data_IF_124093935273
#
_entry.id   IF_124093935273
#
_cell.length_a   1.000
_cell.length_b   1.000
_cell.length_c   1.000
_cell.angle_alpha   90.00
_cell.angle_beta   90.00
_cell.angle_gamma   90.00
#
_symmetry.space_group_name_H-M   'P 1'
#
loop_
_entity.id
_entity.type
_entity.pdbx_description
1 polymer ?
#
# COMPACT_ATOMS: atom_id res chain seq x y z
N UNK A 1 26.31 5.30 -13.60
CA UNK A 1 26.82 3.85 -12.07
C UNK A 1 27.69 4.68 -11.43
N UNK A 2 28.04 4.81 -10.19
CA UNK A 2 28.68 5.57 -9.77
C UNK A 2 29.42 5.13 -8.62
N UNK A 3 30.66 4.14 -8.83
CA UNK A 3 30.97 3.42 -7.86
C UNK A 3 32.01 4.28 -6.05
N UNK A 4 31.42 3.85 -5.24
CA UNK A 4 32.19 4.47 -4.09
C UNK A 4 33.78 4.36 -3.93
N UNK A 5 34.18 5.50 -3.57
CA UNK A 5 35.49 5.88 -3.61
C UNK A 5 36.29 6.07 -2.02
N UNK A 6 35.18 6.21 -0.94
CA UNK A 6 35.73 5.93 0.16
C UNK A 6 35.13 4.48 0.70
N UNK A 7 36.77 3.97 1.44
CA UNK A 7 36.86 2.57 2.12
C UNK A 7 35.66 2.72 3.04
N UNK A 8 35.77 2.97 4.04
CA UNK A 8 34.99 2.60 5.02
C UNK A 8 33.58 2.75 4.53
N UNK A 9 32.70 3.36 3.43
CA UNK A 9 31.87 2.89 2.70
C UNK A 9 31.54 1.86 2.08
N UNK A 10 32.86 1.31 1.42
CA UNK A 10 32.82 0.19 1.02
C UNK A 10 32.57 -0.95 1.94
N UNK A 11 33.84 -0.82 3.02
CA UNK A 11 33.71 -2.00 4.12
C UNK A 11 32.42 -2.42 4.73
N UNK A 12 31.53 -1.34 5.11
CA UNK A 12 30.21 -0.96 5.29
C UNK A 12 29.18 -1.64 4.40
N UNK A 13 29.35 -1.53 3.05
CA UNK A 13 28.62 -2.61 2.32
C UNK A 13 29.31 -3.74 2.16
N UNK A 14 30.33 -4.29 2.24
CA UNK A 14 30.73 -5.36 2.02
C UNK A 14 30.47 -6.24 3.64
N UNK A 15 30.19 -5.43 5.07
CA UNK A 15 29.99 -6.27 6.11
C UNK A 15 28.11 -6.61 5.63
N UNK A 16 27.77 -5.62 5.14
CA UNK A 16 25.73 -6.39 5.19
C UNK A 16 26.06 -7.19 3.95
N UNK A 17 26.73 -7.43 3.11
CA UNK A 17 26.70 -8.92 1.91
C UNK A 17 27.37 -9.71 2.86
N UNK A 18 28.34 -9.66 3.89
CA UNK A 18 28.53 -10.82 4.91
C UNK A 18 27.76 -11.32 6.00
N UNK A 19 26.80 -10.49 6.40
CA UNK A 19 25.62 -10.59 7.17
C UNK A 19 24.24 -11.36 6.52
N UNK A 20 24.45 -10.67 5.60
CA UNK A 20 23.33 -11.54 4.09
C UNK A 20 23.65 -12.93 4.22
N UNK A 21 24.86 -13.07 3.64
CA UNK A 21 25.27 -14.84 4.19
C UNK A 21 25.21 -15.57 4.95
N UNK A 22 25.72 -14.48 6.16
CA UNK A 22 25.54 -15.32 7.30
C UNK A 22 24.04 -16.09 7.87
N UNK A 23 22.99 -15.00 7.32
CA UNK A 23 21.63 -15.27 7.75
C UNK A 23 20.88 -15.72 6.29
N UNK A 24 21.55 -16.61 5.38
CA UNK A 24 21.20 -16.72 4.16
C UNK A 24 19.75 -16.99 4.53
N UNK A 25 19.70 -18.45 5.27
CA UNK A 25 18.00 -19.01 5.68
C UNK A 25 16.93 -17.76 5.98
N UNK A 26 17.24 -16.77 6.08
CA UNK A 26 16.08 -15.26 6.32
C UNK A 26 16.34 -14.67 4.95
N UNK A 27 17.51 -14.52 4.45
CA UNK A 27 17.92 -14.13 3.19
C UNK A 27 17.02 -14.33 2.37
N UNK A 28 16.84 -15.65 2.00
CA UNK A 28 16.25 -16.77 0.88
C UNK A 28 14.61 -16.42 0.86
N UNK A 29 14.56 -16.56 2.77
CA UNK A 29 12.79 -16.35 3.04
C UNK A 29 12.38 -14.66 2.51
N UNK A 30 13.42 -13.62 2.69
CA UNK A 30 13.09 -12.88 2.08
C UNK A 30 13.24 -12.45 0.80
N UNK A 31 14.21 -13.04 -0.17
CA UNK A 31 13.94 -13.12 -1.46
C UNK A 31 12.82 -13.23 -2.34
N UNK A 32 12.30 -14.80 -1.79
CA UNK A 32 11.06 -15.34 -2.66
C UNK A 32 9.52 -13.93 -1.84
N UNK A 33 9.58 -13.40 -0.97
CA UNK A 33 8.73 -12.92 -0.03
C UNK A 33 8.55 -11.49 -1.06
N UNK A 34 9.44 -10.61 -1.30
CA UNK A 34 9.73 -9.87 -1.97
C UNK A 34 9.56 -10.01 -3.68
N UNK A 35 9.50 -10.88 -4.17
CA UNK A 35 9.64 -11.44 -5.54
C UNK A 35 7.78 -11.37 -6.17
N UNK A 36 6.96 -11.43 -5.68
CA UNK A 36 5.31 -10.84 -5.71
C UNK A 36 5.24 -9.50 -5.72
N UNK A 37 5.83 -8.76 -5.04
CA UNK A 37 5.87 -7.28 -5.09
C UNK A 37 5.90 -6.15 -6.55
N UNK A 38 4.86 -5.47 -6.73
CA UNK A 38 5.09 -4.53 -8.03
C UNK A 38 6.37 -3.66 -7.79
N UNK A 39 6.65 -3.03 -9.24
CA UNK A 39 7.32 -1.65 -8.62
C UNK A 39 7.10 -0.14 -7.96
N UNK A 40 7.18 -0.44 -7.10
CA UNK A 40 6.53 0.24 -6.22
C UNK A 40 6.67 1.72 -6.43
N UNK A 41 7.78 1.96 -7.12
CA UNK A 41 8.90 3.55 -7.55
C UNK A 41 7.69 3.97 -8.19
N UNK A 42 7.24 2.98 -9.56
CA UNK A 42 6.57 3.53 -10.86
C UNK A 42 4.78 3.10 -10.19
N UNK A 43 4.56 2.23 -9.44
CA UNK A 43 3.43 2.92 -8.97
C UNK A 43 3.29 4.36 -8.12
N UNK A 44 3.72 4.54 -7.14
CA UNK A 44 4.09 5.94 -6.52
C UNK A 44 4.00 6.91 -7.54
N UNK A 45 4.82 7.12 -8.43
CA UNK A 45 4.59 7.83 -9.38
C UNK A 45 3.64 8.34 -10.06
N UNK A 46 2.65 6.93 -10.78
CA UNK A 46 1.56 6.54 -11.38
C UNK A 46 0.39 7.34 -10.94
N UNK A 47 0.42 7.07 -9.39
CA UNK A 47 -0.32 7.33 -8.64
C UNK A 47 -0.28 9.26 -7.63
N UNK A 48 0.76 9.19 -7.58
CA UNK A 48 1.37 10.86 -7.86
C UNK A 48 0.40 11.52 -9.21
N UNK A 49 0.94 10.84 -10.20
CA UNK A 49 0.66 11.63 -11.49
C UNK A 49 -1.04 11.53 -11.53
N UNK A 50 -2.32 10.73 -10.79
CA UNK A 50 -3.36 11.36 -11.07
C UNK A 50 -3.82 11.93 -9.90
N UNK A 51 -2.95 12.28 -8.85
CA UNK A 51 -3.11 13.61 -8.43
C UNK A 51 -3.01 14.95 -8.94
N UNK A 52 -1.80 14.90 -10.04
CA UNK A 52 -1.38 16.27 -11.19
C UNK A 52 -2.90 16.90 -11.79
N UNK A 53 -3.63 17.40 -11.07
CA UNK A 53 -5.24 18.25 -11.78
C UNK A 53 -4.51 18.44 -13.54
N UNK A 54 -4.70 17.66 -14.43
CA UNK A 54 -4.89 18.35 -15.62
C UNK A 54 -6.42 18.61 -15.76
N UNK A 55 -6.75 19.51 -16.28
CA UNK A 55 -8.00 20.15 -16.78
C UNK A 55 -8.45 19.50 -18.29
N UNK A 56 -8.06 18.09 -18.21
CA UNK A 56 -8.42 17.34 -19.74
C UNK A 56 -10.06 17.19 -19.54
N UNK A 57 -10.75 18.15 -20.81
CA UNK A 57 -12.32 17.77 -21.08
C UNK A 57 -12.21 16.52 -21.90
N UNK A 58 -11.46 15.21 -21.62
CA UNK A 58 -11.84 14.28 -22.50
C UNK A 58 -12.58 13.63 -21.72
N UNK A 59 -13.37 12.97 -22.84
CA UNK A 59 -14.34 12.14 -22.20
C UNK A 59 -13.98 10.79 -22.60
N UNK A 60 -14.01 9.69 -21.32
CA UNK A 60 -13.81 8.71 -21.18
C UNK A 60 -14.43 7.83 -21.04
N UNK A 61 -14.96 6.57 -22.19
CA UNK A 61 -15.50 5.07 -22.28
C UNK A 61 -15.56 4.48 -20.70
N UNK A 62 -14.31 4.18 -20.62
CA UNK A 62 -14.14 3.33 -19.20
C UNK A 62 -14.13 4.33 -18.09
N UNK A 63 -14.34 3.51 -16.81
CA UNK A 63 -14.22 3.97 -15.71
C UNK A 63 -12.92 4.21 -14.92
N UNK A 64 -12.19 5.43 -15.74
CA UNK A 64 -10.81 5.32 -15.41
C UNK A 64 -11.00 5.69 -13.61
N UNK A 65 -11.96 6.33 -13.15
CA UNK A 65 -11.83 6.77 -11.48
C UNK A 65 -11.66 5.00 -11.01
N UNK A 66 -12.36 4.14 -11.34
CA UNK A 66 -12.42 2.77 -10.72
C UNK A 66 -10.77 1.98 -11.01
N UNK A 67 -10.62 2.32 -12.03
CA UNK A 67 -9.44 1.64 -12.14
C UNK A 67 -8.03 2.50 -11.45
N UNK A 68 -7.88 3.93 -11.08
CA UNK A 68 -7.62 4.98 -10.33
C UNK A 68 -7.51 4.02 -8.75
N UNK A 69 -8.64 4.20 -8.43
CA UNK A 69 -8.82 3.21 -7.04
C UNK A 69 -8.23 1.75 -6.62
N UNK A 70 -8.76 0.78 -7.54
CA UNK A 70 -7.99 -0.08 -7.81
C UNK A 70 -6.26 -0.15 -7.85
N UNK A 71 -5.70 0.29 -8.43
CA UNK A 71 -4.43 0.76 -8.55
C UNK A 71 -3.16 1.15 -7.35
N UNK A 72 -4.07 2.21 -6.77
CA UNK A 72 -4.12 2.59 -5.23
C UNK A 72 -4.33 1.40 -4.23
N UNK A 73 -5.36 0.59 -4.30
CA UNK A 73 -5.38 -0.31 -3.58
C UNK A 73 -4.80 -1.42 -3.74
N UNK A 74 -3.93 -2.01 -4.73
CA UNK A 74 -2.96 -2.75 -4.78
C UNK A 74 -1.93 -2.28 -4.41
N UNK A 75 -1.08 -0.96 -4.59
CA UNK A 75 -0.40 -0.06 -3.90
C UNK A 75 -0.42 -0.66 -2.42
N UNK A 76 -0.94 0.04 -1.85
CA UNK A 76 -1.11 -0.21 -0.06
C UNK A 76 -1.67 -1.61 0.52
N UNK A 77 -2.10 -2.50 -0.41
CA UNK A 77 -1.64 -3.60 -0.28
C UNK A 77 -0.37 -4.59 -0.45
N UNK A 78 0.50 -4.31 -1.13
CA UNK A 78 1.79 -4.00 -1.38
C UNK A 78 2.55 -3.67 -0.59
N UNK A 79 2.59 -2.27 0.19
CA UNK A 79 3.21 -1.60 1.23
C UNK A 79 3.42 -2.92 2.46
N UNK A 80 1.76 -2.91 2.90
CA UNK A 80 1.50 -4.26 4.13
C UNK A 80 2.27 -5.57 3.69
N UNK A 81 2.81 -6.14 2.46
CA UNK A 81 3.64 -7.28 2.51
C UNK A 81 5.04 -7.02 2.92
N UNK A 82 5.47 -5.75 2.39
CA UNK A 82 7.02 -5.08 2.98
C UNK A 82 7.09 -5.74 4.35
N UNK A 83 6.66 -5.34 5.44
CA UNK A 83 6.68 -5.39 6.50
C UNK A 83 6.86 -6.81 6.65
N UNK A 84 5.64 -7.60 6.52
CA UNK A 84 5.76 -9.38 6.82
C UNK A 84 6.86 -9.97 5.64
N UNK A 85 7.48 -9.22 4.99
CA UNK A 85 8.54 -10.23 4.41
C UNK A 85 9.47 -9.20 4.57
N UNK A 86 9.88 -8.45 5.32
CA UNK A 86 11.26 -8.19 5.82
C UNK A 86 11.24 -8.92 7.17
N UNK A 87 10.23 -8.79 7.74
CA UNK A 87 9.93 -9.84 9.18
C UNK A 87 11.08 -10.73 9.77
N UNK A 88 11.69 -11.54 9.19
CA UNK A 88 13.26 -12.54 9.04
C UNK A 88 13.69 -11.87 9.65
N UNK A 89 14.13 -10.71 8.61
CA UNK A 89 16.15 -10.41 8.47
C UNK A 89 15.25 -8.99 9.89
N UNK A 90 14.61 -8.54 9.95
CA UNK A 90 13.97 -6.81 11.66
C UNK A 90 14.18 -8.07 12.60
N UNK A 91 14.04 -9.42 12.78
CA UNK A 91 14.35 -10.15 13.73
C UNK A 91 15.59 -10.31 14.23
N UNK A 92 16.77 -10.57 13.56
CA UNK A 92 18.19 -10.53 13.38
C UNK A 92 18.77 -8.98 13.13
N UNK A 93 18.20 -8.02 13.43
CA UNK A 93 18.72 -7.14 13.05
C UNK A 93 19.42 -6.72 14.44
N UNK A 94 19.64 -6.98 15.39
CA UNK A 94 20.48 -6.56 16.28
C UNK A 94 21.85 -7.73 16.53
N UNK A 95 22.05 -8.35 15.78
CA UNK A 95 22.96 -9.41 15.25
C UNK A 95 23.65 -9.24 13.82
N UNK A 96 23.79 -7.93 13.16
CA UNK A 96 23.55 -7.14 11.97
C UNK A 96 24.98 -6.93 12.38
N UNK A 97 26.23 -6.73 11.58
CA UNK A 97 27.45 -5.54 11.80
C UNK A 97 27.31 -4.30 11.13
N UNK A 98 26.43 -4.74 10.20
CA UNK A 98 26.82 -3.33 9.13
C UNK A 98 25.86 -2.30 9.22
N UNK A 99 25.69 -1.23 9.53
CA UNK A 99 25.11 -0.03 10.34
C UNK A 99 23.85 0.09 9.20
N UNK A 100 24.33 0.49 8.06
CA UNK A 100 23.88 0.14 6.88
C UNK A 100 22.03 -0.84 6.77
N UNK A 101 22.61 -1.67 6.91
CA UNK A 101 21.52 -2.64 6.93
C UNK A 101 20.54 -2.96 8.46
N UNK A 102 21.50 -2.50 9.27
CA UNK A 102 20.56 -2.14 10.39
C UNK A 102 19.62 -0.84 10.44
N UNK A 103 20.14 0.18 9.74
CA UNK A 103 19.57 1.12 9.53
C UNK A 103 17.96 1.12 8.80
N UNK A 104 18.79 0.41 7.95
CA UNK A 104 17.33 0.01 6.32
C UNK A 104 16.50 -0.55 7.63
N UNK A 105 16.04 -1.55 8.41
CA UNK A 105 15.49 -2.81 8.87
C UNK A 105 15.42 -2.07 10.15
N UNK A 106 15.84 -1.13 10.76
CA UNK A 106 15.08 0.07 12.10
C UNK A 106 14.16 1.27 11.71
N UNK A 107 12.99 1.05 12.46
CA UNK A 107 12.04 2.06 12.56
C UNK A 107 12.73 3.39 12.61
N UNK A 108 12.23 4.33 12.08
CA UNK A 108 13.05 5.91 12.35
C UNK A 108 12.86 7.04 13.24
N UNK A 109 11.26 6.18 14.19
CA UNK A 109 10.93 6.47 15.45
C UNK A 109 11.29 5.84 16.63
N UNK A 110 12.60 4.35 16.41
CA UNK A 110 13.29 4.39 17.83
C UNK A 110 14.50 5.12 18.56
N UNK A 111 14.28 5.24 19.38
CA UNK A 111 15.66 6.04 19.83
C UNK A 111 16.58 5.53 20.59
N UNK A 112 16.98 4.82 19.35
CA UNK A 112 18.17 4.06 19.39
C UNK A 112 19.35 5.03 19.29
N UNK A 113 20.84 4.18 19.60
CA UNK A 113 22.00 5.57 19.04
C UNK A 113 22.27 5.72 17.46
N UNK A 114 21.91 5.28 16.98
CA UNK A 114 22.07 5.10 14.97
C UNK A 114 20.05 5.77 14.89
N UNK A 115 19.94 6.47 14.09
CA UNK A 115 18.49 6.85 13.37
C UNK A 115 18.16 5.85 12.41
N UNK A 116 17.03 5.23 12.53
CA UNK A 116 16.69 3.89 12.14
C UNK A 116 16.17 4.98 10.30
N UNK A 117 15.58 4.29 9.20
CA UNK A 117 15.31 4.74 7.98
C UNK A 117 13.95 3.61 7.73
N UNK A 118 13.46 2.52 8.18
CA UNK A 118 12.36 2.34 7.60
C UNK A 118 11.31 3.42 8.66
N UNK A 119 10.25 3.39 7.50
CA UNK A 119 8.66 4.34 7.88
C UNK A 119 8.10 3.37 9.20
N UNK A 120 8.42 3.90 10.36
CA UNK A 120 7.90 3.44 11.70
C UNK A 120 5.96 3.71 11.34
N UNK A 121 5.63 4.42 11.04
CA UNK A 121 4.28 4.50 10.94
C UNK A 121 3.26 4.70 9.70
N UNK A 122 4.14 4.07 8.98
CA UNK A 122 3.49 3.68 7.32
C UNK A 122 2.15 2.45 7.27
N UNK A 123 2.08 1.23 8.43
CA UNK A 123 0.96 0.48 8.75
C UNK A 123 -0.29 1.63 9.21
N UNK A 124 0.20 2.65 9.83
CA UNK A 124 -0.83 3.60 10.75
C UNK A 124 -1.50 4.22 9.25
N UNK A 125 -0.50 4.93 8.42
CA UNK A 125 -1.28 5.61 7.38
C UNK A 125 -1.84 4.52 6.51
N UNK A 126 -1.45 3.27 6.18
CA UNK A 126 -2.01 2.69 5.58
C UNK A 126 -3.73 2.01 5.93
N UNK A 127 -3.61 1.71 7.12
CA UNK A 127 -4.72 1.54 7.90
C UNK A 127 -5.90 2.96 7.93
N UNK A 128 -5.58 4.48 8.02
CA UNK A 128 -6.14 5.14 8.00
C UNK A 128 -6.76 5.02 6.45
N UNK A 129 -6.29 5.08 5.40
CA UNK A 129 -6.32 5.39 4.01
C UNK A 129 -7.53 3.99 3.69
N UNK A 130 -7.73 2.75 4.18
CA UNK A 130 -8.15 1.78 3.93
C UNK A 130 -9.86 2.15 4.43
N UNK A 131 -9.93 2.35 6.20
CA UNK A 131 -10.81 3.21 6.70
C UNK A 131 -11.81 4.04 5.78
N UNK A 132 -11.48 4.59 4.49
CA UNK A 132 -12.06 5.75 4.32
C UNK A 132 -13.08 4.51 2.76
N UNK A 133 -12.39 3.74 2.32
CA UNK A 133 -13.28 3.21 0.92
C UNK A 133 -13.34 1.80 1.22
N UNK A 134 -15.41 1.61 1.06
CA UNK A 134 -15.56 0.33 1.15
C UNK A 134 -15.82 -0.43 0.43
N UNK A 135 -15.45 -1.64 -0.26
CA UNK A 135 -15.38 -1.97 -1.47
C UNK A 135 -16.57 -2.96 -1.41
N UNK A 136 -17.66 -2.65 -2.02
CA UNK A 136 -19.03 -3.73 -2.15
C UNK A 136 -18.65 -4.64 -3.64
N UNK A 137 -19.37 -5.71 -2.97
CA UNK A 137 -19.45 -6.52 -4.60
C UNK A 137 -21.08 -6.64 -5.04
N UNK A 138 -20.96 -5.97 -6.22
CA UNK A 138 -22.62 -5.28 -6.77
C UNK A 138 -22.70 -7.45 -7.32
N UNK A 139 -24.49 -7.52 -6.95
CA UNK A 139 -24.72 -8.72 -6.71
C UNK A 139 -25.10 -9.15 -7.89
N UNK A 140 -24.67 -10.39 -8.23
CA UNK A 140 -24.84 -11.08 -9.57
C UNK A 140 -23.67 -11.20 -10.45
N UNK A 141 -22.01 -10.13 -9.89
CA UNK A 141 -21.26 -10.33 -10.46
C UNK A 141 -20.28 -10.38 -9.90
N UNK A 142 -19.06 -10.30 -10.42
CA UNK A 142 -17.32 -10.23 -9.59
C UNK A 142 -17.37 -9.08 -9.85
N UNK A 143 -17.58 -7.88 -10.21
CA UNK A 143 -17.40 -6.48 -9.77
C UNK A 143 -17.72 -5.85 -8.72
N UNK A 144 -16.23 -5.30 -8.29
CA UNK A 144 -16.41 -4.65 -7.06
C UNK A 144 -16.38 -2.78 -7.04
N UNK A 145 -17.26 -2.04 -6.43
CA UNK A 145 -17.43 -0.55 -6.89
C UNK A 145 -17.03 0.02 -4.89
N UNK A 146 -16.22 1.28 -5.04
CA UNK A 146 -15.78 1.60 -4.21
C UNK A 146 -16.91 2.33 -3.51
N UNK A 147 -16.64 2.62 -2.30
CA UNK A 147 -17.84 3.68 -1.57
C UNK A 147 -17.05 4.44 -0.46
N UNK A 148 -17.11 5.40 -0.52
CA UNK A 148 -16.61 6.47 0.34
C UNK A 148 -17.76 5.71 2.06
N UNK A 149 -16.70 5.50 3.03
CA UNK A 149 -17.42 5.14 4.30
C UNK A 149 -18.70 6.45 4.73
N UNK A 150 -19.34 5.93 5.68
CA UNK A 150 -20.84 6.47 5.47
C UNK A 150 -19.83 7.84 6.89
N UNK A 151 -20.93 9.02 6.16
CA UNK A 151 -19.99 10.39 7.05
C UNK A 151 -19.17 11.28 6.40
N UNK A 152 -18.13 10.40 5.80
CA UNK A 152 -16.85 10.99 4.94
C UNK A 152 -17.82 12.23 3.74
N UNK A 153 -18.59 11.87 3.08
CA UNK A 153 -19.12 12.76 1.61
C UNK A 153 -20.72 12.65 1.98
N UNK A 154 -21.76 13.46 2.37
CA UNK A 154 -22.50 14.11 2.85
C UNK A 154 -23.77 13.70 1.41
N UNK A 155 -23.12 14.24 0.35
CA UNK A 155 -23.41 14.22 -0.39
C UNK A 155 -24.26 12.59 -1.29
N UNK A 156 -22.99 12.18 -1.37
CA UNK A 156 -22.67 10.57 -1.62
C UNK A 156 -24.15 10.07 -0.58
N UNK A 157 -23.71 9.82 0.51
CA UNK A 157 -25.01 10.01 1.75
C UNK A 157 -26.33 10.03 1.15
N UNK A 158 -26.33 11.06 1.19
CA UNK A 158 -28.04 11.76 1.22
C UNK A 158 -28.50 11.00 -0.75
N UNK A 159 -27.67 10.75 -1.17
CA UNK A 159 -27.96 10.44 -2.38
C UNK A 159 -28.56 9.19 -2.59
N UNK A 160 -27.40 8.46 -1.51
CA UNK A 160 -27.46 6.38 -1.18
C UNK A 160 -28.47 6.47 -0.56
N UNK A 161 -28.99 7.36 0.37
CA UNK A 161 -30.76 6.92 1.18
C UNK A 161 -31.32 7.41 0.37
N UNK A 162 -31.51 8.31 -0.76
CA UNK A 162 -32.51 8.68 -1.61
C UNK A 162 -33.17 7.59 -2.73
N UNK A 163 -31.43 6.87 -3.32
CA UNK A 163 -31.75 5.71 -4.01
C UNK A 163 -32.74 4.63 -3.26
N UNK A 164 -31.96 4.22 -2.20
CA UNK A 164 -32.66 3.05 -1.25
C UNK A 164 -34.08 3.60 -0.73
N UNK A 165 -34.46 4.69 -1.23
CA UNK A 165 -36.30 4.74 -0.55
C UNK A 165 -36.50 4.40 -1.80
N UNK A 166 -36.57 5.00 -3.01
CA UNK A 166 -37.00 4.63 -4.57
C UNK A 166 -36.99 2.71 -4.24
N UNK A 167 -35.93 2.41 -3.90
CA UNK A 167 -35.76 1.05 -4.13
C UNK A 167 -36.66 0.21 -3.23
N UNK A 168 -37.51 0.59 -1.92
CA UNK A 168 -38.24 0.13 -0.83
C UNK A 168 -39.47 -0.03 -1.64
N UNK A 169 -40.00 1.54 -2.05
CA UNK A 169 -40.79 1.62 -2.90
C UNK A 169 -41.65 1.20 -4.03
N UNK A 170 -39.75 0.72 -4.77
CA UNK A 170 -40.30 -0.11 -6.26
C UNK A 170 -40.60 -1.58 -5.30
N UNK A 171 -39.91 -2.10 -4.49
CA UNK A 171 -39.82 -3.76 -3.77
C UNK A 171 -41.65 -3.42 -3.22
N UNK A 172 -42.13 -2.74 -2.74
CA UNK A 172 -43.33 -2.36 -2.07
C UNK A 172 -44.06 -2.60 -2.89
N UNK A 173 -44.41 -2.17 -4.29
CA UNK A 173 -45.22 -1.94 -5.58
C UNK A 173 -45.05 -3.28 -6.38
N UNK A 174 -43.63 -3.76 -6.20
CA UNK A 174 -43.70 -5.29 -6.53
C UNK A 174 -44.01 -6.16 -6.45
N UNK A 175 -44.37 -6.71 -4.62
CA UNK A 175 -44.85 -7.34 -3.71
C UNK A 175 -46.51 -7.00 -3.79
N UNK A 176 -46.93 -6.07 -4.13
CA UNK A 176 -48.37 -5.77 -4.04
C UNK A 176 -49.35 -6.16 -5.45
N UNK A 177 -48.19 -6.46 -6.52
CA UNK A 177 -48.35 -7.09 -8.05
C UNK A 177 -48.64 -8.47 -8.38
N UNK A 178 -47.87 -9.28 -7.08
CA UNK A 178 -47.47 -10.92 -7.46
C UNK A 178 -49.23 -11.05 -6.32
#
# INVERSE_FOLDING_TARGET
MAPLLKIDEIKARQQAVEDMINFQHETDVVRVRLKPLHDLERMLAKIFMYSAKHKSKAIYFEDVSLIKLKDFRVLLTDFKKIEFALAPLINQRHCFKSPRLRALLSPNDDEEEEPGLFPGDLMLAIESFEQLIIWKKVGGTDKEIPEPKPGFDADFDSNNEKVNLIKKELDSILMDVQ
#
